data_IF_071340760429
#
_entry.id   IF_071340760429
#
_cell.length_a   1.000
_cell.length_b   1.000
_cell.length_c   1.000
_cell.angle_alpha   90.00
_cell.angle_beta   90.00
_cell.angle_gamma   90.00
#
_symmetry.space_group_name_H-M   'P 1'
#
loop_
_entity.id
_entity.type
_entity.pdbx_description
1 polymer ?
#
# COMPACT_ATOMS: atom_id res chain seq x y z
N UNK A 1 -32.47 -12.83 -62.17
CA UNK A 1 -32.92 -11.89 -61.30
C UNK A 1 -32.63 -12.68 -59.94
N UNK A 2 -33.74 -13.35 -59.83
CA UNK A 2 -33.51 -14.08 -58.36
C UNK A 2 -32.51 -14.62 -58.02
N UNK A 3 -31.32 -15.64 -58.81
CA UNK A 3 -30.61 -16.55 -58.57
C UNK A 3 -28.93 -15.29 -58.31
N UNK A 4 -29.03 -14.08 -59.00
CA UNK A 4 -28.21 -12.71 -58.82
C UNK A 4 -28.29 -11.80 -57.00
N UNK A 5 -30.00 -12.45 -57.18
CA UNK A 5 -30.10 -11.62 -55.44
C UNK A 5 -29.95 -12.50 -54.35
N UNK A 6 -30.03 -14.09 -54.32
CA UNK A 6 -29.43 -14.62 -53.76
C UNK A 6 -28.40 -15.06 -53.53
N UNK A 7 -27.30 -14.59 -54.40
CA UNK A 7 -25.48 -14.43 -54.19
C UNK A 7 -25.11 -13.50 -53.64
N UNK A 8 -26.06 -12.39 -53.54
CA UNK A 8 -25.66 -11.15 -53.32
C UNK A 8 -26.21 -11.23 -51.14
N UNK A 9 -26.99 -11.47 -50.96
CA UNK A 9 -27.74 -11.91 -49.75
C UNK A 9 -26.56 -12.91 -49.01
N UNK A 10 -26.30 -13.23 -49.80
CA UNK A 10 -25.39 -14.55 -48.59
C UNK A 10 -24.03 -13.68 -48.61
N UNK A 11 -23.74 -13.13 -49.87
CA UNK A 11 -22.41 -11.82 -49.70
C UNK A 11 -22.65 -11.29 -48.20
N UNK A 12 -23.28 -10.84 -48.51
CA UNK A 12 -23.71 -9.77 -47.26
C UNK A 12 -24.30 -10.51 -46.08
N UNK A 13 -24.75 -11.25 -46.29
CA UNK A 13 -24.88 -11.74 -44.21
C UNK A 13 -23.61 -12.61 -43.72
N UNK A 14 -22.34 -12.80 -45.31
CA UNK A 14 -21.12 -13.61 -44.71
C UNK A 14 -20.31 -12.12 -44.61
N UNK A 15 -20.13 -11.31 -44.65
CA UNK A 15 -19.75 -9.79 -44.83
C UNK A 15 -19.89 -9.40 -43.24
N UNK A 16 -21.45 -9.56 -42.78
CA UNK A 16 -21.55 -8.84 -41.07
C UNK A 16 -21.06 -9.83 -40.20
N UNK A 17 -20.70 -11.09 -40.26
CA UNK A 17 -20.03 -11.86 -39.73
C UNK A 17 -18.90 -11.45 -39.05
N UNK A 18 -18.26 -10.90 -40.27
CA UNK A 18 -16.57 -10.19 -40.33
C UNK A 18 -16.07 -9.40 -39.17
N UNK A 19 -17.22 -8.08 -39.16
CA UNK A 19 -17.33 -6.69 -38.15
C UNK A 19 -17.49 -6.76 -37.09
N UNK A 20 -18.15 -8.18 -36.67
CA UNK A 20 -18.02 -9.10 -34.77
C UNK A 20 -16.77 -8.47 -34.23
N UNK A 21 -15.44 -7.46 -33.84
CA UNK A 21 -14.62 -6.91 -33.14
C UNK A 21 -15.28 -7.19 -31.76
N UNK A 22 -14.24 -8.52 -30.91
CA UNK A 22 -14.84 -8.37 -29.80
C UNK A 22 -13.76 -7.47 -29.10
N UNK A 23 -14.10 -6.78 -28.58
CA UNK A 23 -13.66 -5.99 -27.21
C UNK A 23 -12.75 -6.67 -26.63
N UNK A 24 -11.83 -6.72 -26.69
CA UNK A 24 -10.63 -7.89 -25.69
C UNK A 24 -9.93 -7.16 -24.59
N UNK A 25 -10.11 -5.93 -25.07
CA UNK A 25 -9.53 -4.55 -23.69
C UNK A 25 -10.47 -5.01 -22.78
N UNK A 26 -11.05 -5.90 -22.11
CA UNK A 26 -11.84 -6.33 -20.71
C UNK A 26 -10.83 -5.72 -19.92
N UNK A 27 -11.47 -4.59 -18.92
CA UNK A 27 -10.66 -4.32 -17.65
C UNK A 27 -11.50 -4.93 -16.92
N UNK A 28 -11.16 -5.38 -15.20
CA UNK A 28 -12.51 -5.56 -14.75
C UNK A 28 -12.74 -4.06 -13.85
N UNK A 29 -14.32 -3.94 -14.18
CA UNK A 29 -14.84 -2.92 -14.02
C UNK A 29 -14.77 -2.05 -13.00
N UNK A 30 -14.58 -2.98 -11.51
CA UNK A 30 -14.11 -2.35 -10.27
C UNK A 30 -12.54 -2.53 -9.80
N UNK A 31 -11.65 -2.88 -10.83
CA UNK A 31 -10.15 -2.26 -10.39
C UNK A 31 -9.10 -1.30 -11.67
N UNK A 32 -9.40 -0.73 -10.96
CA UNK A 32 -8.41 0.50 -11.83
C UNK A 32 -7.06 0.70 -11.28
N UNK A 33 -5.81 0.18 -12.16
CA UNK A 33 -4.55 0.46 -11.93
C UNK A 33 -4.13 1.79 -12.06
N UNK A 34 -3.44 1.89 -10.69
CA UNK A 34 -3.19 3.25 -10.23
C UNK A 34 -1.92 3.67 -11.70
N UNK A 35 -2.29 4.62 -12.46
CA UNK A 35 -1.66 5.48 -13.20
C UNK A 35 -1.22 7.11 -12.72
N UNK A 36 -0.32 7.33 -12.13
CA UNK A 36 0.26 8.85 -11.59
C UNK A 36 0.63 9.70 -12.83
N UNK A 37 -0.09 9.53 -14.29
CA UNK A 37 -0.46 10.42 -15.29
C UNK A 37 -2.02 11.05 -15.41
N UNK A 38 -2.81 10.19 -15.22
CA UNK A 38 -4.42 10.00 -14.93
C UNK A 38 -4.77 10.66 -13.25
N UNK A 39 -6.17 11.16 -13.83
CA UNK A 39 -6.71 11.80 -12.18
C UNK A 39 -6.86 10.58 -11.75
N UNK A 40 -6.65 10.59 -10.11
CA UNK A 40 -7.61 9.40 -9.58
C UNK A 40 -8.86 9.86 -8.88
N UNK A 41 -9.13 11.00 -8.54
CA UNK A 41 -10.48 11.63 -8.03
C UNK A 41 -11.32 12.28 -9.21
N UNK A 42 -12.60 11.90 -9.24
CA UNK A 42 -13.24 12.14 -10.05
C UNK A 42 -14.90 12.57 -9.59
N UNK A 43 -15.08 12.42 -8.59
CA UNK A 43 -16.18 12.75 -8.19
C UNK A 43 -16.08 12.77 -6.46
N UNK A 44 -16.43 13.31 -5.41
CA UNK A 44 -16.33 12.93 -4.00
C UNK A 44 -16.26 11.49 -3.47
N UNK A 45 -17.00 10.55 -4.30
CA UNK A 45 -17.16 9.19 -4.04
C UNK A 45 -16.00 8.57 -3.97
N UNK A 46 -15.08 9.17 -5.07
CA UNK A 46 -13.75 8.81 -4.88
C UNK A 46 -12.85 8.63 -3.94
N UNK A 47 -12.85 10.45 -3.40
CA UNK A 47 -12.21 10.59 -1.98
C UNK A 47 -12.78 10.09 -0.96
N UNK A 48 -13.80 9.74 -1.03
CA UNK A 48 -14.34 8.67 0.38
C UNK A 48 -14.04 7.62 0.28
N UNK A 49 -13.74 6.73 -0.68
CA UNK A 49 -13.15 5.89 -1.08
C UNK A 49 -11.71 5.55 -0.86
N UNK A 50 -10.89 6.59 -1.30
CA UNK A 50 -9.77 6.91 -0.51
C UNK A 50 -9.45 6.68 0.96
N UNK A 51 -10.49 7.89 1.54
CA UNK A 51 -10.38 8.17 2.93
C UNK A 51 -10.97 6.47 4.04
N UNK A 52 -11.86 5.81 3.29
CA UNK A 52 -12.40 4.70 4.05
C UNK A 52 -11.14 3.65 3.43
N UNK A 53 -10.36 3.72 2.80
CA UNK A 53 -9.01 2.91 2.11
C UNK A 53 -7.86 3.45 3.03
N UNK A 54 -7.93 4.41 3.40
CA UNK A 54 -6.91 4.99 4.84
C UNK A 54 -6.88 4.20 5.73
N UNK A 55 -7.78 4.63 6.51
CA UNK A 55 -8.36 3.78 7.85
C UNK A 55 -8.38 1.88 7.47
N UNK A 56 -8.90 1.24 6.09
CA UNK A 56 -8.81 0.04 6.22
C UNK A 56 -7.33 -0.33 6.46
N UNK A 57 -6.15 0.73 5.82
CA UNK A 57 -4.68 -0.13 5.64
C UNK A 57 -4.24 0.45 7.29
N UNK A 58 -4.63 1.44 7.56
CA UNK A 58 -4.46 1.95 9.29
C UNK A 58 -4.72 0.86 9.99
N UNK A 59 -5.91 0.35 9.96
CA UNK A 59 -6.46 -0.48 11.06
C UNK A 59 -5.32 -2.12 10.85
N UNK A 60 -5.55 -2.44 10.12
CA UNK A 60 -4.47 -3.40 9.51
C UNK A 60 -3.23 -3.55 9.72
N UNK A 61 -2.89 -2.26 10.43
CA UNK A 61 -1.12 -2.17 10.73
C UNK A 61 -0.91 -1.93 12.32
N UNK A 62 -2.40 -1.17 13.46
CA UNK A 62 -2.52 -0.93 14.60
C UNK A 62 -2.66 -1.82 15.00
N UNK A 63 -2.93 -3.56 15.02
CA UNK A 63 -3.33 -4.55 15.70
C UNK A 63 -3.07 -5.86 15.34
N UNK A 64 -3.68 -6.66 16.53
CA UNK A 64 -3.72 -8.21 16.23
C UNK A 64 -2.02 -8.75 16.45
N UNK A 65 -1.06 -9.46 15.46
CA UNK A 65 0.42 -10.08 15.61
C UNK A 65 0.92 -8.77 15.61
N UNK A 66 0.99 -7.89 14.62
CA UNK A 66 1.83 -6.65 14.69
C UNK A 66 1.91 -5.81 15.73
N UNK A 67 1.05 -6.22 16.72
CA UNK A 67 1.49 -5.18 18.15
C UNK A 67 2.30 -6.07 19.35
N UNK A 68 1.20 -7.32 18.90
CA UNK A 68 1.60 -7.96 20.79
C UNK A 68 3.02 -8.64 20.06
N UNK A 69 3.48 -8.86 19.29
CA UNK A 69 4.41 -10.03 19.07
C UNK A 69 5.61 -9.15 19.27
N UNK A 70 5.87 -7.60 19.32
CA UNK A 70 6.56 -7.03 20.60
C UNK A 70 6.41 -7.26 21.62
N UNK A 71 5.54 -7.35 22.44
CA UNK A 71 5.32 -7.70 23.43
C UNK A 71 5.93 -9.38 24.19
N UNK A 72 6.09 -9.95 22.93
CA UNK A 72 6.17 -11.56 23.05
C UNK A 72 7.93 -11.93 23.10
N UNK A 73 8.57 -10.36 22.66
CA UNK A 73 9.99 -10.72 22.46
C UNK A 73 10.55 -9.48 23.79
N UNK A 74 9.42 -9.31 24.35
CA UNK A 74 9.59 -8.70 26.14
C UNK A 74 10.10 -9.14 27.25
N UNK A 75 11.41 -9.76 27.68
CA UNK A 75 11.47 -10.67 28.89
C UNK A 75 10.36 -10.49 30.03
N UNK A 76 9.63 -10.19 30.26
CA UNK A 76 8.45 -10.23 31.21
C UNK A 76 7.29 -11.38 30.64
N UNK A 77 7.27 -11.66 29.36
CA UNK A 77 6.52 -13.07 29.48
C UNK A 77 7.14 -14.54 28.93
N UNK A 78 6.72 -15.24 30.10
CA UNK A 78 6.96 -16.79 29.86
C UNK A 78 6.12 -17.80 29.29
N UNK A 79 6.35 -18.42 28.55
CA UNK A 79 5.89 -19.71 27.52
C UNK A 79 5.30 -20.53 29.38
N UNK A 80 3.85 -21.16 29.06
CA UNK A 80 3.25 -22.18 30.07
C UNK A 80 3.16 -23.34 29.38
N UNK A 81 2.22 -24.05 29.99
CA UNK A 81 2.27 -25.32 29.74
C UNK A 81 1.31 -25.50 28.38
N UNK A 82 0.69 -24.98 28.40
CA UNK A 82 -0.55 -24.64 27.29
C UNK A 82 0.15 -23.93 25.77
N UNK A 83 1.12 -23.57 25.64
CA UNK A 83 1.80 -22.53 24.74
C UNK A 83 2.05 -23.00 23.22
N UNK A 84 2.34 -24.52 23.38
CA UNK A 84 1.74 -25.32 21.91
C UNK A 84 2.77 -24.56 20.40
N UNK A 85 3.87 -24.35 21.36
CA UNK A 85 4.90 -23.16 20.40
C UNK A 85 4.22 -22.07 19.50
N UNK A 86 3.34 -21.92 20.09
CA UNK A 86 2.46 -20.49 19.21
C UNK A 86 3.48 -19.68 19.34
N UNK A 87 4.35 -18.67 17.86
CA UNK A 87 5.20 -17.46 18.42
C UNK A 87 6.37 -18.14 18.64
N UNK A 88 6.82 -19.41 19.12
CA UNK A 88 8.31 -19.83 19.52
C UNK A 88 9.26 -19.16 19.40
N UNK A 89 9.69 -18.88 17.82
CA UNK A 89 10.82 -18.09 17.44
C UNK A 89 10.90 -16.87 18.06
N UNK A 90 9.95 -15.78 18.12
CA UNK A 90 10.03 -14.89 18.91
C UNK A 90 9.60 -14.86 19.77
N UNK A 91 9.26 -15.55 20.85
CA UNK A 91 9.82 -15.53 22.63
C UNK A 91 11.00 -15.80 22.87
N UNK A 92 11.55 -16.84 21.82
CA UNK A 92 12.78 -17.26 22.17
C UNK A 92 13.63 -16.40 21.72
N UNK A 93 13.53 -15.59 20.84
CA UNK A 93 14.82 -14.78 20.14
C UNK A 93 15.79 -15.14 19.87
N UNK A 94 15.89 -17.15 19.24
CA UNK A 94 16.60 -17.20 19.43
C UNK A 94 17.65 -17.57 17.66
N UNK A 95 17.93 -18.47 17.19
CA UNK A 95 18.94 -18.85 15.65
C UNK A 95 17.94 -18.90 14.94
N UNK A 96 16.78 -19.16 15.81
CA UNK A 96 15.71 -19.79 14.60
C UNK A 96 14.60 -18.57 14.26
N UNK A 97 14.44 -17.62 14.76
CA UNK A 97 13.88 -15.77 14.55
C UNK A 97 15.11 -15.84 13.40
N UNK A 98 14.55 -15.78 12.10
CA UNK A 98 15.11 -15.41 10.99
C UNK A 98 14.52 -14.68 9.95
N UNK A 99 14.92 -13.95 8.88
CA UNK A 99 14.35 -13.40 7.79
C UNK A 99 13.20 -13.76 7.12
N UNK A 100 13.16 -15.33 7.34
CA UNK A 100 12.20 -16.18 6.85
C UNK A 100 11.10 -16.40 7.82
N UNK A 101 11.20 -15.90 8.89
CA UNK A 101 9.76 -16.35 9.83
C UNK A 101 8.80 -15.75 9.31
N UNK A 102 7.50 -16.62 9.15
CA UNK A 102 6.84 -16.02 8.99
C UNK A 102 6.04 -14.48 9.95
N UNK A 103 6.16 -14.43 10.93
CA UNK A 103 6.08 -13.53 11.24
C UNK A 103 6.44 -11.44 11.03
N UNK A 104 7.78 -12.16 10.91
CA UNK A 104 9.04 -11.13 10.31
C UNK A 104 8.08 -10.38 8.37
N UNK A 105 8.09 -11.77 8.03
CA UNK A 105 7.69 -11.44 6.42
C UNK A 105 6.25 -10.83 6.94
N UNK A 106 5.65 -11.13 7.45
CA UNK A 106 3.97 -10.44 7.13
C UNK A 106 4.60 -8.74 8.18
N UNK A 107 5.18 -8.57 9.14
CA UNK A 107 5.26 -6.99 9.19
C UNK A 107 5.79 -6.55 8.19
N UNK A 108 6.71 -7.08 7.55
CA UNK A 108 7.40 -6.25 6.67
C UNK A 108 6.20 -6.28 6.07
N UNK A 109 5.77 -7.38 5.07
CA UNK A 109 4.66 -6.86 4.10
C UNK A 109 3.74 -5.85 4.55
N UNK A 110 3.27 -5.89 5.48
CA UNK A 110 2.06 -5.34 6.03
C UNK A 110 1.97 -3.84 6.02
N UNK A 111 3.38 -3.32 6.50
CA UNK A 111 3.58 -1.97 6.78
C UNK A 111 3.73 -1.30 5.04
N UNK A 112 4.99 -2.19 4.40
CA UNK A 112 5.00 -1.61 2.99
C UNK A 112 3.38 -2.03 1.49
N UNK A 113 2.95 -2.61 2.02
CA UNK A 113 1.69 -3.14 1.79
C UNK A 113 0.92 -1.71 2.03
N UNK A 114 1.17 -0.80 3.12
CA UNK A 114 0.01 0.22 3.56
C UNK A 114 0.69 1.44 2.76
N UNK A 115 2.00 1.31 3.16
CA UNK A 115 2.67 2.19 2.49
C UNK A 115 2.92 2.68 1.05
N UNK A 116 2.59 1.35 0.28
CA UNK A 116 2.47 1.50 -0.83
C UNK A 116 0.99 2.33 -1.46
N UNK A 117 0.18 2.11 -0.48
CA UNK A 117 -1.46 2.63 -0.82
C UNK A 117 -1.67 4.06 -0.23
N UNK A 118 -0.56 4.02 0.45
CA UNK A 118 -0.96 6.05 1.27
C UNK A 118 0.22 6.93 0.37
N UNK A 119 1.00 6.50 -0.20
CA UNK A 119 1.81 6.73 -1.29
C UNK A 119 0.90 7.24 -2.39
N UNK A 120 0.13 6.60 -3.21
CA UNK A 120 -0.78 6.85 -3.91
C UNK A 120 -1.88 8.02 -3.43
N UNK A 121 -2.91 7.94 -2.31
CA UNK A 121 -3.09 9.06 -2.18
C UNK A 121 -2.92 10.14 -2.07
N UNK A 122 -1.76 10.00 -0.88
CA UNK A 122 -0.90 11.68 -1.17
C UNK A 122 -0.37 11.62 -2.77
N UNK A 123 0.07 11.41 -3.38
CA UNK A 123 0.35 11.93 -4.86
C UNK A 123 -1.59 11.72 -5.80
N UNK A 124 -2.30 11.53 -5.63
CA UNK A 124 -3.81 11.61 -5.85
C UNK A 124 -4.09 12.73 -5.90
N UNK A 125 -4.29 13.26 -4.09
CA UNK A 125 -4.39 14.55 -3.63
C UNK A 125 -3.85 15.96 -5.19
N UNK A 126 -2.86 15.56 -5.84
CA UNK A 126 -2.39 16.83 -6.18
C UNK A 126 -2.53 16.98 -7.83
N UNK A 127 -3.24 15.84 -7.94
CA UNK A 127 -3.76 15.28 -9.58
C UNK A 127 -5.79 14.98 -9.30
N UNK A 128 -6.18 15.84 -8.47
CA UNK A 128 -8.16 16.28 -8.62
C UNK A 128 -7.89 17.32 -9.68
N UNK A 129 -9.09 16.93 -10.06
CA UNK A 129 -9.54 17.72 -11.09
C UNK A 129 -10.85 18.67 -11.22
N UNK A 130 -11.43 18.84 -9.79
CA UNK A 130 -12.39 19.11 -9.63
C UNK A 130 -12.40 20.08 -8.18
N UNK A 131 -13.00 21.60 -8.15
CA UNK A 131 -12.68 22.44 -7.04
C UNK A 131 -13.90 22.15 -5.70
N UNK A 132 -14.84 21.22 -6.31
CA UNK A 132 -16.03 20.58 -5.47
C UNK A 132 -15.44 19.41 -3.88
N UNK A 133 -14.08 18.81 -4.63
CA UNK A 133 -13.91 18.16 -3.48
C UNK A 133 -12.51 18.08 -3.37
N UNK A 134 -11.31 18.63 -3.95
CA UNK A 134 -9.66 19.16 -3.58
C UNK A 134 -9.46 19.56 -2.22
N UNK A 135 -10.59 20.15 -1.20
CA UNK A 135 -10.58 20.33 0.21
C UNK A 135 -10.72 18.88 1.11
N UNK A 136 -11.22 18.46 0.21
CA UNK A 136 -11.71 16.82 1.20
C UNK A 136 -10.55 16.36 0.69
N UNK A 137 -9.97 15.77 -0.69
CA UNK A 137 -8.46 15.33 -1.01
C UNK A 137 -7.43 15.48 -0.20
N UNK A 138 -7.26 16.58 0.22
CA UNK A 138 -6.50 17.54 0.97
C UNK A 138 -6.12 16.37 2.25
N UNK A 139 -7.74 16.81 3.13
CA UNK A 139 -7.41 16.22 4.39
C UNK A 139 -7.62 14.81 4.23
N UNK A 140 -7.86 13.80 3.44
CA UNK A 140 -7.29 12.21 2.65
C UNK A 140 -5.56 12.40 3.07
N UNK A 141 -5.30 13.50 2.17
CA UNK A 141 -3.72 13.43 1.94
C UNK A 141 -3.11 13.27 3.33
N UNK A 142 -3.50 14.43 4.45
CA UNK A 142 -3.23 14.26 5.59
C UNK A 142 -3.38 13.25 6.35
N UNK A 143 -4.58 12.82 6.24
CA UNK A 143 -4.18 11.52 7.16
C UNK A 143 -3.66 10.33 6.31
N UNK A 144 -3.42 10.31 5.19
CA UNK A 144 -2.18 9.18 4.60
C UNK A 144 -0.74 9.48 5.27
N UNK A 145 -0.45 10.82 4.98
CA UNK A 145 0.64 11.25 5.59
C UNK A 145 1.16 11.06 6.98
N UNK A 146 0.11 10.82 7.58
CA UNK A 146 0.16 10.57 9.34
C UNK A 146 0.59 9.08 9.49
N UNK A 147 -0.38 8.54 8.74
CA UNK A 147 -0.52 6.56 8.54
C UNK A 147 0.86 6.23 7.96
N UNK A 148 1.52 6.61 7.06
CA UNK A 148 2.83 6.43 6.12
C UNK A 148 3.36 6.75 7.21
N UNK A 149 3.85 8.14 8.46
CA UNK A 149 4.83 8.16 9.21
C UNK A 149 4.73 7.06 10.72
N UNK A 150 3.80 6.80 10.65
CA UNK A 150 3.31 5.78 12.01
C UNK A 150 3.86 4.51 11.00
N UNK A 151 3.71 4.28 9.93
CA UNK A 151 4.18 3.06 9.45
C UNK A 151 5.57 2.68 9.46
N UNK A 152 6.41 3.94 9.11
CA UNK A 152 7.91 4.02 8.95
C UNK A 152 8.24 4.06 10.32
N UNK A 153 7.47 4.77 11.21
CA UNK A 153 7.88 4.52 13.19
C UNK A 153 8.07 3.10 13.24
N UNK A 154 6.86 1.98 12.75
CA UNK A 154 7.16 0.72 13.24
C UNK A 154 7.87 -0.20 12.56
N UNK A 155 8.66 0.20 11.46
CA UNK A 155 9.44 -0.63 10.40
C UNK A 155 10.58 -0.27 10.78
N UNK A 156 10.76 1.20 11.35
CA UNK A 156 12.54 1.83 12.31
C UNK A 156 12.38 0.92 13.54
N UNK A 157 11.99 1.03 14.56
CA UNK A 157 11.26 0.19 15.98
C UNK A 157 11.70 -1.56 15.79
N UNK A 158 11.06 -1.99 14.34
CA UNK A 158 11.48 -3.19 14.05
C UNK A 158 12.53 -3.34 13.47
N UNK A 159 13.08 -3.01 12.67
CA UNK A 159 14.39 -3.37 11.59
C UNK A 159 15.09 -2.67 11.83
N UNK A 160 15.67 -1.71 12.67
CA UNK A 160 16.62 -1.10 12.75
C UNK A 160 17.23 -0.69 14.25
N UNK A 161 18.51 -0.39 14.50
CA UNK A 161 19.13 -0.44 15.80
C UNK A 161 18.18 1.19 16.15
N UNK A 162 18.25 0.96 17.69
CA UNK A 162 17.83 2.42 18.50
C UNK A 162 18.32 3.78 17.34
N UNK A 163 17.92 4.47 17.28
CA UNK A 163 17.72 6.10 16.85
C UNK A 163 19.50 6.77 17.93
N UNK A 164 19.57 7.17 19.03
CA UNK A 164 20.67 7.29 19.75
C UNK A 164 21.83 6.57 19.46
N UNK A 165 22.76 7.58 19.17
CA UNK A 165 24.18 6.71 18.85
C UNK A 165 24.03 5.94 17.34
N UNK A 166 23.20 5.86 16.52
CA UNK A 166 23.04 5.00 15.62
C UNK A 166 22.05 5.69 14.23
N UNK A 167 22.69 6.83 13.98
CA UNK A 167 21.29 7.89 13.30
C UNK A 167 22.33 7.84 11.67
N UNK A 168 23.42 7.18 11.73
CA UNK A 168 23.71 6.97 10.60
C UNK A 168 24.24 5.43 10.06
N UNK A 169 23.29 4.63 11.11
CA UNK A 169 23.37 3.28 10.74
C UNK A 169 22.02 3.04 9.68
N UNK A 170 21.82 1.86 8.98
CA UNK A 170 21.11 1.25 8.03
C UNK A 170 19.95 1.44 9.10
N UNK A 171 18.51 1.85 8.73
CA UNK A 171 17.48 1.44 8.91
C UNK A 171 16.77 0.62 8.27
N UNK A 172 15.43 1.41 7.37
CA UNK A 172 14.98 0.68 6.34
C UNK A 172 14.21 0.85 4.51
N UNK A 173 14.26 0.85 3.84
CA UNK A 173 14.57 1.33 2.36
C UNK A 173 13.55 2.35 2.55
N UNK A 174 13.84 3.92 1.59
CA UNK A 174 12.31 5.02 1.83
C UNK A 174 11.96 4.85 0.46
N UNK A 175 10.34 4.48 0.35
CA UNK A 175 9.52 4.55 -0.63
C UNK A 175 7.93 5.44 -0.73
N UNK A 176 8.85 6.80 -1.19
CA UNK A 176 7.37 7.68 -1.23
C UNK A 176 7.01 7.89 -2.17
N UNK A 177 6.82 7.41 -3.76
CA UNK A 177 5.77 7.20 -4.40
C UNK A 177 5.80 5.77 -5.26
N UNK A 178 4.49 5.39 -5.23
CA UNK A 178 4.25 3.89 -6.29
C UNK A 178 4.73 4.06 -7.15
N UNK A 179 5.47 2.72 -7.33
CA UNK A 179 6.53 2.32 -7.91
C UNK A 179 6.61 0.66 -7.74
N UNK A 180 6.08 -0.08 -8.71
CA UNK A 180 6.44 -1.67 -8.13
C UNK A 180 7.44 -2.21 -8.63
N UNK A 181 8.07 -1.33 -10.04
CA UNK A 181 9.35 -1.71 -10.19
C UNK A 181 11.12 -1.38 -9.46
N UNK A 182 10.35 -0.49 -8.44
CA UNK A 182 11.48 0.22 -7.85
C UNK A 182 12.48 -0.79 -6.46
N UNK A 183 13.51 -0.78 -6.54
CA UNK A 183 15.12 -1.29 -6.16
C UNK A 183 15.52 -0.50 -5.19
N UNK A 184 14.98 0.21 -4.31
CA UNK A 184 15.22 1.26 -3.49
C UNK A 184 16.46 0.64 -2.56
N UNK A 185 17.57 1.25 -2.28
CA UNK A 185 18.67 1.24 -0.99
C UNK A 185 17.83 1.04 0.33
N UNK A 186 18.50 0.64 1.42
CA UNK A 186 18.09 0.93 2.85
C UNK A 186 18.55 2.52 3.06
N UNK A 187 17.91 3.04 3.47
CA UNK A 187 17.56 4.68 4.03
C UNK A 187 18.84 4.66 5.41
N UNK A 188 19.27 5.64 6.04
CA UNK A 188 20.14 6.25 7.24
C UNK A 188 18.84 5.77 8.13
N UNK A 189 18.91 5.79 9.81
CA UNK A 189 18.01 6.14 10.67
C UNK A 189 17.76 6.90 10.69
N UNK A 190 18.84 8.29 10.38
CA UNK A 190 18.75 9.73 10.42
C UNK A 190 17.30 10.59 9.12
N UNK A 191 17.67 9.47 8.16
CA UNK A 191 16.74 9.99 6.93
C UNK A 191 15.57 9.39 7.14
N UNK A 192 15.23 7.96 7.47
CA UNK A 192 13.72 7.74 8.44
C UNK A 192 13.21 8.33 9.02
N UNK A 193 14.01 8.83 10.20
CA UNK A 193 13.50 9.90 11.42
C UNK A 193 12.88 11.20 10.62
N UNK A 194 13.88 11.59 9.84
CA UNK A 194 13.36 12.86 9.17
C UNK A 194 12.37 12.65 8.32
N UNK A 195 11.93 11.83 7.22
CA UNK A 195 11.04 11.09 6.69
C UNK A 195 9.62 11.34 7.67
N UNK A 196 9.57 10.51 8.91
CA UNK A 196 8.37 10.39 9.47
C UNK A 196 8.63 11.97 9.84
N UNK A 197 9.26 12.85 10.70
CA UNK A 197 9.15 14.24 10.69
C UNK A 197 8.25 14.87 9.72
N UNK A 198 8.83 15.06 8.34
CA UNK A 198 8.56 15.68 7.40
C UNK A 198 6.76 15.12 7.32
N UNK A 199 6.33 13.80 7.21
CA UNK A 199 5.19 13.37 6.62
C UNK A 199 4.20 14.42 7.64
N UNK A 200 4.56 14.60 9.09
CA UNK A 200 4.00 14.47 10.36
C UNK A 200 3.61 16.22 10.39
N UNK A 201 4.90 17.27 9.50
CA UNK A 201 4.77 18.65 9.51
C UNK A 201 3.92 18.84 7.93
N UNK A 202 3.87 18.00 6.95
CA UNK A 202 2.93 18.09 6.05
C UNK A 202 1.23 18.59 6.30
N UNK A 203 0.99 17.09 7.02
CA UNK A 203 -0.36 16.82 7.01
C UNK A 203 -0.68 18.00 8.43
N UNK A 204 0.01 18.61 9.11
CA UNK A 204 -0.26 19.71 10.17
C UNK A 204 -0.39 20.85 9.28
N UNK A 205 0.24 21.21 8.19
CA UNK A 205 -0.07 22.33 7.39
C UNK A 205 -1.27 21.99 6.12
N UNK A 206 -1.84 21.25 6.04
CA UNK A 206 -3.10 20.78 5.15
C UNK A 206 -3.92 21.48 6.52
#
# INVERSE_FOLDING_TARGET
MKKIITKVVILVLSGVSVFSSCNLDLFPEATRVYDPKEPFYYKTEDVKGAHDAVYTYFRNTCGGALYYNTDLMFQGFNAVSGFGNRRGSIHRTDATFTTSDEYVESAWGAYYTAISKYNVFIEAAGNSEGEDFEQYANYVKAEALIARAYSYLQLARLFAPTYVGNEDALCVPLVLKYDQNARPSRATNRDVYAQISEDLIEAREI
#
